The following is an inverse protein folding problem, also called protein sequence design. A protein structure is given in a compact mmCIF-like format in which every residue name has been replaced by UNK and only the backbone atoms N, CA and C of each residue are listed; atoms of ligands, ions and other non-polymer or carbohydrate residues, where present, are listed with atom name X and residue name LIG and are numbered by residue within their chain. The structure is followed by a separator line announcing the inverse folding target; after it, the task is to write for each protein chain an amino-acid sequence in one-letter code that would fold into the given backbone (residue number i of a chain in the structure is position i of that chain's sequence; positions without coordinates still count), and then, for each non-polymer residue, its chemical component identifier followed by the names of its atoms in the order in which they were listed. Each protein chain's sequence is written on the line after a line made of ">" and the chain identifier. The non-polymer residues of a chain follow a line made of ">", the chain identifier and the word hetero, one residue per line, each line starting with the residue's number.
data_IF_424423971605
#
_entry.id   IF_424423971605
#
_cell.length_a   1.000
_cell.length_b   1.000
_cell.length_c   1.000
_cell.angle_alpha   90.00
_cell.angle_beta   90.00
_cell.angle_gamma   90.00
#
_symmetry.space_group_name_H-M   'P 1'
#
loop_
_entity.id
_entity.type
_entity.pdbx_description
1 polymer ?
#
# COMPACT_ATOMS: atom_id res chain seq x y z
N UNK A 1 12.08 -8.34 25.72
CA UNK A 1 12.01 -8.40 24.54
C UNK A 1 11.51 -9.72 24.34
N UNK A 2 10.36 -10.05 22.97
CA UNK A 2 9.42 -11.20 22.95
C UNK A 2 10.52 -12.15 22.31
N UNK A 3 10.79 -13.58 22.61
CA UNK A 3 11.31 -14.39 22.06
C UNK A 3 10.91 -14.40 20.48
N UNK A 4 9.96 -14.73 20.14
CA UNK A 4 9.41 -14.28 18.82
C UNK A 4 10.22 -13.30 17.94
N UNK A 5 10.81 -12.26 18.74
CA UNK A 5 11.32 -10.92 17.87
C UNK A 5 12.86 -10.93 17.61
N UNK A 6 13.75 -12.01 18.81
CA UNK A 6 14.89 -12.38 18.43
C UNK A 6 14.83 -13.94 17.43
N UNK A 7 13.74 -14.95 17.48
CA UNK A 7 13.65 -15.65 16.78
C UNK A 7 13.96 -15.11 15.05
N UNK A 8 12.64 -14.67 15.22
CA UNK A 8 12.66 -13.95 13.37
C UNK A 8 13.75 -13.23 12.74
N UNK A 9 14.47 -12.25 14.01
CA UNK A 9 15.02 -11.18 13.71
C UNK A 9 16.88 -12.48 13.51
N UNK A 10 16.60 -13.20 14.08
CA UNK A 10 18.08 -14.23 13.82
C UNK A 10 18.02 -15.10 12.75
N UNK A 11 16.72 -15.37 12.57
CA UNK A 11 16.74 -16.23 11.08
C UNK A 11 16.85 -15.68 9.85
N UNK A 12 16.24 -13.80 9.89
CA UNK A 12 16.30 -13.40 9.00
C UNK A 12 17.25 -12.44 8.96
N UNK A 13 18.06 -12.13 9.36
CA UNK A 13 20.01 -12.29 9.35
C UNK A 13 20.63 -13.62 8.94
N UNK A 14 20.10 -14.66 9.55
CA UNK A 14 21.02 -16.16 9.30
C UNK A 14 20.34 -15.98 7.46
N UNK A 15 19.14 -15.88 6.90
CA UNK A 15 18.49 -16.02 5.76
C UNK A 15 20.02 -15.11 4.55
N UNK A 16 19.93 -13.94 5.47
CA UNK A 16 20.57 -12.79 4.55
C UNK A 16 22.32 -13.35 4.06
N UNK A 17 22.37 -13.96 5.06
CA UNK A 17 24.23 -14.28 5.31
C UNK A 17 24.37 -15.52 4.52
N UNK A 18 23.08 -16.04 4.54
CA UNK A 18 23.01 -17.20 3.42
C UNK A 18 23.11 -17.34 2.00
N UNK A 19 22.12 -16.29 1.71
CA UNK A 19 21.95 -16.02 0.64
C UNK A 19 23.02 -14.79 -0.27
N UNK A 20 23.59 -13.95 0.72
CA UNK A 20 24.98 -13.47 0.16
C UNK A 20 26.05 -14.02 0.31
N UNK A 21 26.28 -15.43 0.76
CA UNK A 21 27.32 -16.56 0.46
C UNK A 21 26.87 -16.78 -0.50
N UNK A 22 25.67 -17.30 -0.61
CA UNK A 22 25.57 -18.17 -2.38
C UNK A 22 25.92 -17.00 -3.21
N UNK A 23 25.26 -15.92 -3.61
CA UNK A 23 25.36 -14.45 -4.17
C UNK A 23 27.30 -14.73 -4.30
N UNK A 24 28.16 -15.04 -3.92
CA UNK A 24 29.49 -14.89 -4.00
C UNK A 24 30.04 -16.39 -4.59
N UNK A 25 29.60 -17.02 -3.81
CA UNK A 25 30.04 -18.47 -3.84
C UNK A 25 29.65 -19.29 -5.17
N UNK A 26 28.61 -19.29 -5.52
CA UNK A 26 28.08 -19.84 -6.72
C UNK A 26 27.82 -19.24 -7.58
N UNK A 27 28.12 -17.43 -7.94
CA UNK A 27 27.46 -16.85 -9.32
C UNK A 27 28.86 -16.60 -9.70
N UNK A 28 28.47 -16.43 -10.93
CA UNK A 28 29.42 -16.16 -12.19
C UNK A 28 30.29 -15.07 -11.86
N UNK A 29 31.65 -15.03 -12.25
CA UNK A 29 32.30 -14.11 -12.19
C UNK A 29 31.84 -12.58 -13.09
N UNK A 30 31.39 -11.22 -12.79
CA UNK A 30 30.92 -10.04 -13.45
C UNK A 30 29.64 -9.88 -12.50
N UNK A 31 28.72 -11.40 -12.70
CA UNK A 31 27.30 -10.80 -12.55
C UNK A 31 26.89 -10.27 -10.80
N UNK A 32 27.79 -10.12 -9.83
CA UNK A 32 27.15 -8.87 -8.66
C UNK A 32 27.41 -7.69 -8.69
N UNK A 33 28.33 -7.13 -10.01
CA UNK A 33 28.10 -5.77 -9.93
C UNK A 33 27.05 -5.52 -10.74
N UNK A 34 26.63 -6.42 -11.77
CA UNK A 34 25.41 -6.11 -12.35
C UNK A 34 24.44 -6.36 -11.86
N UNK A 35 24.23 -6.91 -10.88
CA UNK A 35 23.23 -7.49 -9.56
C UNK A 35 23.40 -6.24 -8.53
N UNK A 36 23.91 -5.52 -7.85
CA UNK A 36 24.02 -4.68 -6.88
C UNK A 36 24.02 -3.15 -8.15
N UNK A 37 24.06 -2.96 -9.08
CA UNK A 37 23.28 -1.92 -9.74
C UNK A 37 22.08 -1.61 -9.98
N UNK A 38 21.80 -2.99 -10.72
CA UNK A 38 19.97 -3.44 -10.43
C UNK A 38 19.32 -3.03 -8.97
N UNK A 39 20.12 -3.66 -8.00
CA UNK A 39 19.05 -3.34 -7.00
C UNK A 39 19.45 -2.08 -6.35
N UNK A 40 20.29 -0.90 -6.83
CA UNK A 40 20.22 0.52 -6.47
C UNK A 40 19.33 0.96 -7.15
N UNK A 41 19.17 0.59 -8.49
CA UNK A 41 18.21 1.34 -9.21
C UNK A 41 16.69 0.64 -9.09
N UNK A 42 16.40 -0.22 -9.04
CA UNK A 42 14.99 -0.78 -8.05
C UNK A 42 14.87 -0.39 -6.08
N UNK A 43 15.62 0.30 -6.09
CA UNK A 43 15.58 0.72 -4.70
C UNK A 43 15.15 1.97 -4.63
N UNK A 44 15.65 3.22 -5.77
CA UNK A 44 15.52 4.33 -6.07
C UNK A 44 14.30 4.16 -6.57
N UNK A 45 13.95 3.58 -7.86
CA UNK A 45 12.72 3.52 -8.29
C UNK A 45 11.33 3.20 -7.58
N UNK A 46 11.56 2.29 -6.64
CA UNK A 46 11.03 2.38 -5.33
C UNK A 46 10.46 3.37 -4.33
N UNK A 47 11.63 3.92 -3.82
CA UNK A 47 11.76 4.77 -2.88
C UNK A 47 11.51 6.27 -3.17
N UNK A 48 12.04 6.76 -4.46
CA UNK A 48 11.87 8.09 -4.90
C UNK A 48 10.87 7.96 -6.25
N UNK A 49 10.59 7.16 -6.36
CA UNK A 49 9.35 6.92 -7.78
C UNK A 49 7.88 6.48 -6.81
N UNK A 50 8.31 4.96 -7.04
CA UNK A 50 6.76 4.70 -5.95
C UNK A 50 6.24 4.78 -5.18
N UNK A 51 6.96 5.14 -3.82
CA UNK A 51 6.27 5.51 -2.86
C UNK A 51 5.59 6.96 -2.95
N UNK A 52 6.50 7.94 -3.03
CA UNK A 52 5.73 9.21 -3.17
C UNK A 52 4.30 9.29 -4.19
N UNK A 53 4.73 8.54 -5.57
CA UNK A 53 3.16 8.01 -5.93
C UNK A 53 2.17 7.57 -5.51
N UNK A 54 2.27 6.39 -4.55
CA UNK A 54 1.37 5.49 -3.80
C UNK A 54 0.83 6.75 -2.55
N UNK A 55 1.82 7.90 -2.11
CA UNK A 55 1.20 8.85 -1.23
C UNK A 55 0.65 9.85 -1.96
N UNK A 56 1.03 10.46 -2.72
CA UNK A 56 0.47 11.49 -3.66
C UNK A 56 -1.22 10.59 -3.82
N UNK A 57 -1.24 9.34 -4.69
CA UNK A 57 -2.52 9.09 -4.74
C UNK A 57 -3.63 9.08 -3.70
N UNK A 58 -2.86 8.52 -2.48
CA UNK A 58 -3.69 8.16 -1.10
C UNK A 58 -4.16 9.41 -1.17
N UNK A 59 -3.29 10.86 -1.14
CA UNK A 59 -3.87 12.04 -0.88
C UNK A 59 -4.43 12.75 -1.75
N UNK A 60 -4.47 12.84 -2.76
CA UNK A 60 -5.63 12.89 -3.42
C UNK A 60 -6.85 12.07 -3.29
N UNK A 61 -7.40 10.82 -2.85
CA UNK A 61 -8.08 10.13 -2.44
C UNK A 61 -9.09 10.85 -1.58
N UNK A 62 -8.12 10.76 -0.51
CA UNK A 62 -8.25 11.72 1.02
C UNK A 62 -8.60 12.80 0.56
N UNK A 63 -8.10 13.65 -0.29
CA UNK A 63 -8.51 15.18 -1.10
C UNK A 63 -9.78 15.23 -1.80
N UNK A 64 -10.43 14.49 -2.40
CA UNK A 64 -11.27 14.44 -3.41
C UNK A 64 -12.65 13.44 -2.72
N UNK A 65 -12.27 12.93 -1.32
CA UNK A 65 -13.09 12.11 -0.76
C UNK A 65 -13.85 13.22 -0.04
N UNK A 66 -12.32 13.86 1.11
CA UNK A 66 -12.47 14.41 2.28
C UNK A 66 -13.47 16.21 1.97
N UNK A 67 -13.50 16.32 0.46
CA UNK A 67 -14.17 17.20 -0.31
C UNK A 67 -15.53 17.10 -0.05
N UNK A 68 -15.99 15.78 -0.55
CA UNK A 68 -17.34 15.36 -0.29
C UNK A 68 -17.93 15.15 0.76
N UNK A 69 -17.11 15.05 1.93
CA UNK A 69 -17.82 14.55 3.41
C UNK A 69 -18.42 15.46 4.17
N UNK A 70 -19.59 15.67 4.93
CA UNK A 70 -20.06 16.60 5.38
C UNK A 70 -19.62 16.61 7.23
N UNK A 71 -18.89 15.34 7.44
CA UNK A 71 -18.30 15.29 8.54
C UNK A 71 -16.96 15.70 8.96
N UNK A 72 -15.98 16.90 7.95
CA UNK A 72 -14.89 17.37 8.16
C UNK A 72 -15.31 18.25 9.10
N UNK A 73 -15.90 18.50 9.57
CA UNK A 73 -16.03 19.72 10.47
C UNK A 73 -16.03 19.05 12.15
N UNK A 74 -16.82 18.01 12.30
CA UNK A 74 -16.89 17.36 13.54
C UNK A 74 -16.06 16.56 14.12
N UNK A 75 -15.30 17.04 14.60
CA UNK A 75 -14.04 16.31 15.27
C UNK A 75 -14.73 15.26 16.24
N UNK A 76 -15.78 14.38 15.98
CA UNK A 76 -15.82 12.65 16.78
C UNK A 76 -14.62 12.13 16.38
N UNK A 77 -13.49 11.66 16.85
CA UNK A 77 -12.78 10.34 16.62
C UNK A 77 -13.88 9.60 17.42
N UNK A 78 -14.24 8.47 16.11
CA UNK A 78 -15.37 7.10 17.09
C UNK A 78 -13.49 6.39 17.31
N UNK A 79 -13.53 6.34 18.64
CA UNK A 79 -12.36 5.81 18.91
C UNK A 79 -12.17 4.19 18.39
N UNK A 80 -11.36 3.77 17.34
CA UNK A 80 -10.26 2.30 17.31
C UNK A 80 -9.16 2.94 16.57
N UNK A 81 -8.28 2.40 17.51
CA UNK A 81 -6.87 2.73 17.64
C UNK A 81 -5.81 2.32 16.14
N UNK A 82 -6.09 3.40 15.53
CA UNK A 82 -5.03 3.35 14.20
C UNK A 82 -5.13 5.10 13.28
N UNK A 83 -4.10 5.36 13.52
CA UNK A 83 -3.63 6.31 12.55
C UNK A 83 -4.31 6.84 11.39
N UNK A 84 -4.43 6.02 11.04
CA UNK A 84 -4.61 5.27 9.08
C UNK A 84 -6.11 4.89 9.20
N UNK A 85 -7.05 5.75 9.66
CA UNK A 85 -8.60 5.78 10.16
C UNK A 85 -9.36 5.50 9.52
N UNK A 86 -10.14 3.77 9.47
CA UNK A 86 -11.03 3.10 8.42
C UNK A 86 -11.46 3.37 7.09
N UNK A 87 -11.27 2.95 5.84
CA UNK A 87 -12.03 3.23 4.73
C UNK A 87 -11.07 2.80 3.48
N UNK A 88 -12.13 2.88 2.02
CA UNK A 88 -11.85 2.20 1.00
C UNK A 88 -10.30 2.45 0.61
N UNK A 89 -9.86 3.65 1.32
CA UNK A 89 -8.64 4.29 0.95
C UNK A 89 -7.21 3.14 1.39
N UNK A 90 -7.15 2.55 1.95
CA UNK A 90 -5.99 1.53 2.68
C UNK A 90 -5.64 0.43 1.21
N UNK A 91 -7.47 0.12 0.97
CA UNK A 91 -7.34 -1.23 -0.06
C UNK A 91 -6.29 -0.11 -1.74
N UNK A 92 -7.24 0.95 -2.10
CA UNK A 92 -6.33 1.54 -3.30
C UNK A 92 -5.13 1.67 -2.83
N UNK A 93 -4.64 1.69 -1.62
CA UNK A 93 -2.93 2.04 -1.39
C UNK A 93 -2.34 0.69 -1.53
N UNK A 94 -3.27 -0.24 -1.12
CA UNK A 94 -2.29 -1.25 -0.75
C UNK A 94 -2.62 -2.12 -2.78
N UNK A 95 -3.16 -1.84 -3.29
CA UNK A 95 -3.56 -2.70 -4.66
C UNK A 95 -2.50 -1.65 -5.80
N UNK A 96 -2.03 -0.26 -4.93
CA UNK A 96 -1.03 0.79 -6.39
C UNK A 96 0.48 0.45 -5.87
N UNK A 97 0.69 -0.19 -4.25
CA UNK A 97 1.54 -0.67 -4.11
C UNK A 97 1.94 -2.53 -4.52
N UNK A 98 1.18 -2.93 -4.75
CA UNK A 98 1.15 -4.16 -4.75
C UNK A 98 1.30 -4.07 -6.55
N UNK A 99 0.76 -3.18 -7.62
CA UNK A 99 0.28 -3.17 -8.79
C UNK A 99 2.30 -2.16 -9.31
N UNK A 100 2.67 -1.50 -8.60
CA UNK A 100 3.69 -1.06 -8.45
C UNK A 100 5.34 -2.03 -8.28
N UNK A 101 4.64 -2.84 -7.52
CA UNK A 101 6.07 -4.17 -6.87
C UNK A 101 5.76 -4.81 -8.17
N UNK A 102 4.96 -5.40 -8.94
CA UNK A 102 4.72 -6.33 -10.24
C UNK A 102 5.44 -5.48 -11.33
N UNK A 103 5.04 -4.08 -11.35
CA UNK A 103 5.84 -3.35 -12.75
C UNK A 103 7.62 -3.42 -12.33
N UNK A 104 7.77 -3.20 -11.21
CA UNK A 104 9.40 -3.23 -10.87
C UNK A 104 10.11 -4.82 -11.11
N UNK A 105 9.28 -5.61 -10.88
CA UNK A 105 9.55 -7.47 -11.04
C UNK A 105 9.64 -7.64 -12.98
N UNK A 106 8.67 -7.08 -13.33
CA UNK A 106 7.99 -7.02 -14.66
C UNK A 106 9.19 -6.79 -15.77
N UNK A 107 9.97 -5.47 -15.08
CA UNK A 107 10.47 -4.71 -16.26
C UNK A 107 11.78 -5.20 -17.17
N UNK A 108 12.78 -6.04 -15.93
CA UNK A 108 13.82 -6.42 -16.26
C UNK A 108 13.23 -7.80 -17.31
N UNK A 109 12.20 -8.86 -16.84
CA UNK A 109 11.95 -9.28 -17.84
C UNK A 109 11.47 -9.11 -19.56
N UNK A 110 10.77 -7.81 -19.35
CA UNK A 110 10.00 -7.30 -20.11
C UNK A 110 11.39 -7.32 -21.36
N UNK A 111 12.72 -6.30 -20.90
CA UNK A 111 13.73 -5.98 -21.52
C UNK A 111 15.02 -7.14 -21.85
N UNK A 112 14.71 -8.37 -21.68
CA UNK A 112 15.20 -9.27 -22.25
C UNK A 112 14.00 -10.57 -22.99
N UNK A 113 12.70 -9.89 -23.48
CA UNK A 113 11.98 -10.51 -23.77
C UNK A 113 12.47 -11.05 -25.08
N UNK A 114 12.74 -12.35 -25.82
CA UNK A 114 13.42 -12.59 -27.04
C UNK A 114 14.85 -13.23 -26.68
N UNK A 115 15.63 -12.98 -26.05
CA UNK A 115 17.06 -13.57 -26.18
C UNK A 115 16.91 -14.96 -25.36
N UNK A 116 15.90 -15.66 -25.55
CA UNK A 116 15.52 -17.16 -25.38
C UNK A 116 16.60 -18.08 -26.21
N UNK A 117 17.63 -18.77 -25.22
CA UNK A 117 18.93 -19.39 -25.92
C UNK A 117 18.06 -21.16 -26.02
N UNK A 118 17.06 -21.54 -25.23
CA UNK A 118 16.61 -22.67 -25.14
C UNK A 118 15.12 -22.71 -26.37
N UNK A 119 15.14 -23.43 -27.52
CA UNK A 119 13.65 -23.74 -28.50
C UNK A 119 12.57 -24.12 -28.09
N UNK A 120 13.13 -24.80 -26.44
CA UNK A 120 11.81 -25.64 -25.97
C UNK A 120 11.23 -24.24 -25.10
N UNK A 121 11.04 -23.07 -24.71
CA UNK A 121 10.60 -22.27 -24.33
C UNK A 121 9.79 -21.89 -25.03
N UNK A 122 8.48 -22.07 -24.60
CA UNK A 122 7.07 -21.02 -25.23
C UNK A 122 7.34 -19.83 -25.62
N UNK A 123 7.15 -19.41 -26.22
CA UNK A 123 7.79 -17.31 -26.33
C UNK A 123 6.59 -16.76 -25.55
N UNK A 124 6.72 -16.47 -24.46
CA UNK A 124 5.87 -16.51 -23.05
C UNK A 124 5.58 -14.98 -23.70
N UNK A 125 4.68 -14.18 -23.72
CA UNK A 125 4.23 -12.73 -23.97
C UNK A 125 4.14 -12.41 -22.47
N UNK A 126 5.02 -11.70 -22.18
CA UNK A 126 5.61 -11.12 -20.73
C UNK A 126 5.13 -9.87 -20.68
N UNK A 127 4.52 -9.19 -21.55
CA UNK A 127 3.62 -7.68 -21.50
C UNK A 127 2.80 -8.28 -21.25
N UNK A 128 1.50 -9.50 -22.34
CA UNK A 128 0.51 -10.18 -21.98
C UNK A 128 -0.21 -10.25 -20.31
N UNK A 129 0.96 -10.94 -19.99
CA UNK A 129 1.07 -11.48 -18.40
C UNK A 129 1.16 -10.81 -17.34
N UNK A 130 1.98 -9.71 -17.71
CA UNK A 130 2.00 -8.52 -16.99
C UNK A 130 0.72 -7.62 -16.86
N UNK A 131 -0.22 -7.19 -18.01
CA UNK A 131 -1.31 -6.77 -18.00
C UNK A 131 -2.24 -7.16 -17.37
N UNK A 132 -2.50 -8.37 -17.70
CA UNK A 132 -3.22 -9.32 -17.08
C UNK A 132 -2.99 -9.79 -15.45
N UNK A 133 -2.06 -9.58 -14.86
CA UNK A 133 -1.71 -9.01 -13.04
C UNK A 133 -2.23 -8.10 -12.45
N UNK A 134 -1.71 -6.60 -13.46
CA UNK A 134 -2.52 -5.46 -13.65
C UNK A 134 -4.26 -5.67 -12.91
N UNK A 135 -4.37 -5.84 -14.43
CA UNK A 135 -5.66 -5.84 -14.52
C UNK A 135 -6.31 -6.63 -13.53
N UNK A 136 -5.75 -7.60 -12.86
CA UNK A 136 -6.49 -8.67 -11.91
C UNK A 136 -6.29 -7.97 -10.11
N UNK A 137 -4.99 -6.78 -10.36
CA UNK A 137 -4.64 -6.23 -8.76
C UNK A 137 -5.85 -4.89 -8.96
N UNK A 138 -6.07 -4.53 -10.12
CA UNK A 138 -6.75 -3.46 -9.96
C UNK A 138 -8.04 -3.98 -9.71
N UNK A 139 -8.86 -4.95 -10.37
CA UNK A 139 -10.51 -5.80 -10.24
C UNK A 139 -10.28 -6.24 -8.79
N UNK A 140 -9.37 -6.71 -7.78
CA UNK A 140 -9.37 -7.10 -6.81
C UNK A 140 -9.38 -5.62 -5.83
N UNK A 141 -8.77 -5.06 -6.01
CA UNK A 141 -8.68 -3.56 -5.33
C UNK A 141 -10.12 -2.81 -5.61
N UNK A 142 -10.46 -2.85 -6.93
CA UNK A 142 -12.61 -2.31 -6.59
C UNK A 142 -13.27 -3.05 -6.11
N UNK A 143 -13.20 -4.35 -6.28
CA UNK A 143 -13.74 -4.76 -5.70
C UNK A 143 -13.57 -4.91 -3.89
N UNK A 144 -13.25 -4.62 -3.38
CA UNK A 144 -12.71 -5.10 -1.83
C UNK A 144 -12.93 -3.28 -1.38
N UNK A 145 -12.73 -2.24 -2.37
CA UNK A 145 -13.24 -0.79 -2.38
C UNK A 145 -14.98 -0.90 -2.30
N UNK A 146 -15.55 -1.91 -2.95
CA UNK A 146 -17.02 -1.32 -3.23
C UNK A 146 -17.94 -2.39 -2.25
N UNK A 147 -16.96 -3.35 -1.33
CA UNK A 147 -17.62 -4.47 -0.57
C UNK A 147 -17.73 -3.37 0.89
N UNK A 148 -16.90 -2.36 0.72
CA UNK A 148 -16.33 -1.83 2.08
C UNK A 148 -17.31 0.00 2.01
N UNK A 149 -18.23 0.06 0.84
CA UNK A 149 -18.86 1.44 0.95
C UNK A 149 -20.39 1.32 1.55
N UNK A 150 -21.33 -0.06 1.60
CA UNK A 150 -22.12 0.12 2.16
C UNK A 150 -22.04 0.38 3.49
N UNK A 151 -20.86 -0.25 4.39
CA UNK A 151 -20.49 -0.20 5.80
C UNK A 151 -20.43 0.78 6.09
N UNK A 152 -19.54 1.63 5.90
CA UNK A 152 -19.42 3.38 5.65
C UNK A 152 -20.57 4.23 5.57
N UNK A 153 -21.39 3.60 4.52
CA UNK A 153 -22.78 4.51 4.34
C UNK A 153 -23.64 4.92 5.81
N UNK A 154 -23.76 3.54 5.70
CA UNK A 154 -24.77 2.89 6.94
C UNK A 154 -24.12 3.85 7.98
N UNK A 155 -22.95 3.40 8.89
CA UNK A 155 -22.60 3.70 9.86
C UNK A 155 -22.70 5.36 10.18
N UNK A 156 -22.53 6.36 8.69
CA UNK A 156 -22.82 7.56 8.95
C UNK A 156 -24.15 8.35 9.23
N UNK A 157 -24.86 7.45 8.33
CA UNK A 157 -26.55 7.51 8.65
C UNK A 157 -26.82 7.34 9.88
N UNK A 158 -26.25 6.47 10.78
CA UNK A 158 -26.75 6.26 12.39
C UNK A 158 -26.16 7.04 13.17
N UNK A 159 -25.04 7.50 12.64
CA UNK A 159 -24.45 9.09 13.38
C UNK A 159 -25.04 10.40 13.30
N UNK A 160 -25.47 9.90 11.74
CA UNK A 160 -26.86 11.40 11.64
C UNK A 160 -28.01 11.48 12.29
N UNK A 161 -28.67 10.77 12.43
CA UNK A 161 -29.71 10.32 13.45
C UNK A 161 -29.67 10.24 15.37
N UNK A 162 -28.59 9.89 15.46
CA UNK A 162 -28.07 10.00 16.94
C UNK A 162 -27.53 11.62 17.22
N UNK A 163 -26.84 12.12 16.37
CA UNK A 163 -26.61 13.66 16.43
C UNK A 163 -28.07 14.18 16.40
N UNK A 164 -29.19 14.17 15.52
CA UNK A 164 -30.12 14.41 15.22
C UNK A 164 -31.05 14.06 16.74
N UNK A 165 -30.51 13.32 17.95
CA UNK A 165 -31.77 13.25 18.77
C UNK A 165 -31.30 13.80 20.25
N UNK A 166 -30.05 14.16 20.22
CA UNK A 166 -29.52 15.21 20.98
C UNK A 166 -30.01 16.34 21.48
N UNK A 167 -30.48 16.84 22.31
CA UNK A 167 -31.21 17.80 23.06
C UNK A 167 -30.39 19.11 22.69
N UNK A 168 -31.00 20.38 22.62
CA UNK A 168 -30.06 21.25 21.74
C UNK A 168 -29.62 22.04 22.83
N UNK A 169 -29.19 21.43 23.87
CA UNK A 169 -28.12 22.22 25.36
C UNK A 169 -26.98 21.30 24.91
N UNK A 170 -26.56 20.15 24.27
CA UNK A 170 -25.81 19.02 24.38
C UNK A 170 -24.43 19.60 23.14
N UNK A 171 -25.74 19.78 22.03
CA UNK A 171 -25.10 20.44 20.75
C UNK A 171 -24.27 21.11 20.77
N UNK A 172 -24.64 22.50 21.82
CA UNK A 172 -23.51 23.77 22.09
C UNK A 172 -22.76 23.31 22.59
N UNK A 173 -22.60 22.21 23.45
CA UNK A 173 -21.34 22.44 23.97
C UNK A 173 -20.45 21.86 23.33
N UNK A 174 -20.56 20.68 22.43
CA UNK A 174 -19.96 20.06 21.28
C UNK A 174 -19.18 20.77 20.49
N UNK A 175 -20.04 21.88 20.22
CA UNK A 175 -19.35 23.08 19.29
C UNK A 175 -18.59 23.95 19.71
N UNK A 176 -18.77 24.41 21.08
CA UNK A 176 -18.03 25.32 21.88
C UNK A 176 -16.69 24.73 22.99
N UNK A 177 -16.22 23.41 22.32
CA UNK A 177 -14.92 22.97 23.10
C UNK A 177 -14.52 23.67 22.95
N UNK A 178 -13.40 24.03 24.08
CA UNK A 178 -12.10 25.27 23.74
C UNK A 178 -11.02 23.94 23.13
N UNK A 179 -10.30 24.46 22.17
CA UNK A 179 -8.85 23.77 22.41
C UNK A 179 -8.05 24.39 23.92
N UNK A 180 -7.75 23.13 24.22
CA UNK A 180 -6.62 23.40 25.65
C UNK A 180 -5.34 23.95 24.60
N UNK A 181 -4.92 25.09 25.80
CA UNK A 181 -4.17 25.54 24.87
C UNK A 181 -2.63 24.83 25.64
N UNK A 182 -1.91 24.05 24.51
CA UNK A 182 -1.18 23.47 24.91
C UNK A 182 -0.06 24.09 25.87
N UNK A 183 0.20 23.74 26.82
CA UNK A 183 1.75 23.77 28.14
C UNK A 183 2.88 22.94 27.91
#
# INVERSE_FOLDING_TARGET
>A
MSALRWVTGTAGVALLGFGGWLLVAETRAGTVPDLLRWMVGALVAHDGVLAPLVLLAGAVLRWAYGRRGPGARTGVGTGGTAPYGGGSYGVVRGGLLVGGCLTLVAVPMMLRQGESRNPTVLPLDYTANWLLLLALTLAVTVALSALRAPAYRARLAALGHALGTLPGRARRRVRRRPRRPRG
#
